data_IF_599888627625
#
_entry.id   IF_599888627625
#
_cell.length_a   1.000
_cell.length_b   1.000
_cell.length_c   1.000
_cell.angle_alpha   90.00
_cell.angle_beta   90.00
_cell.angle_gamma   90.00
#
_symmetry.space_group_name_H-M   'P 1'
#
loop_
_entity.id
_entity.type
_entity.pdbx_description
1 polymer ?
#
# COMPACT_ATOMS: atom_id res chain seq x y z
N UNK A 1 -4.53 -13.31 -1.69
CA UNK A 1 -3.96 -12.44 -0.19
C UNK A 1 -3.12 -12.98 0.61
N UNK A 2 -3.26 -14.16 0.37
CA UNK A 2 -2.37 -15.22 1.65
C UNK A 2 -1.06 -15.06 0.72
N UNK A 3 -0.97 -14.99 -0.16
CA UNK A 3 0.52 -14.92 -1.06
C UNK A 3 1.61 -13.57 -0.80
N UNK A 4 0.86 -12.53 -0.07
CA UNK A 4 1.32 -11.45 0.29
C UNK A 4 2.67 -11.84 1.62
N UNK A 5 2.09 -12.61 2.38
CA UNK A 5 3.28 -13.55 3.19
C UNK A 5 3.90 -14.84 3.19
N UNK A 6 4.22 -14.75 2.16
CA UNK A 6 4.60 -16.58 1.84
C UNK A 6 6.44 -16.16 1.70
N UNK A 7 6.87 -16.68 2.47
CA UNK A 7 8.47 -16.08 2.26
C UNK A 7 8.93 -17.01 0.65
N UNK A 8 10.13 -15.72 0.32
CA UNK A 8 10.66 -15.78 -0.96
C UNK A 8 11.57 -17.45 -0.88
N UNK A 9 11.07 -17.57 -1.94
CA UNK A 9 12.21 -18.97 -2.31
C UNK A 9 13.58 -17.95 -3.07
N UNK A 10 14.66 -18.89 -2.21
CA UNK A 10 16.26 -18.71 -2.42
C UNK A 10 16.16 -17.80 -4.36
N UNK A 11 15.32 -18.74 -5.25
CA UNK A 11 16.08 -18.31 -6.55
C UNK A 11 14.98 -16.93 -6.65
N UNK A 12 13.77 -16.30 -6.00
CA UNK A 12 13.38 -15.36 -6.46
C UNK A 12 14.16 -14.19 -6.13
N UNK A 13 14.75 -14.33 -4.85
CA UNK A 13 15.35 -13.00 -4.09
C UNK A 13 16.78 -12.97 -4.80
N UNK A 14 17.43 -14.23 -5.49
CA UNK A 14 18.78 -13.76 -6.43
C UNK A 14 18.11 -13.08 -7.72
N UNK A 15 17.45 -13.42 -8.22
CA UNK A 15 16.84 -12.80 -9.44
C UNK A 15 16.16 -11.68 -9.30
N UNK A 16 15.73 -10.88 -8.40
CA UNK A 16 15.64 -9.34 -8.23
C UNK A 16 17.13 -8.71 -7.61
N UNK A 17 18.04 -9.40 -7.00
CA UNK A 17 19.05 -8.92 -6.44
C UNK A 17 20.05 -8.68 -8.61
N UNK A 18 20.18 -9.58 -8.81
CA UNK A 18 20.29 -9.69 -10.43
C UNK A 18 20.22 -8.56 -11.21
N UNK A 19 18.50 -7.90 -11.51
CA UNK A 19 17.93 -7.23 -11.83
C UNK A 19 18.51 -5.68 -11.27
N UNK A 20 19.10 -5.48 -9.81
CA UNK A 20 18.93 -4.15 -9.63
C UNK A 20 20.94 -4.24 -9.94
N UNK A 21 21.92 -5.22 -9.89
CA UNK A 21 23.13 -4.93 -10.24
C UNK A 21 23.14 -4.96 -11.94
N UNK A 22 22.28 -5.62 -12.60
CA UNK A 22 22.22 -5.23 -14.28
C UNK A 22 21.94 -3.82 -14.57
N UNK A 23 21.08 -3.20 -13.62
CA UNK A 23 20.57 -1.35 -13.95
C UNK A 23 21.71 -0.87 -13.12
N UNK A 24 23.25 -1.38 -13.08
CA UNK A 24 24.07 -0.49 -12.61
C UNK A 24 24.28 -0.29 -11.29
N UNK A 25 23.33 -0.50 -9.97
CA UNK A 25 23.65 -0.82 -8.83
C UNK A 25 24.71 -1.46 -8.75
N UNK A 26 25.68 -0.51 -7.61
CA UNK A 26 27.17 -0.99 -7.29
C UNK A 26 27.31 -1.27 -5.90
N UNK A 27 27.96 -2.60 -5.59
CA UNK A 27 27.91 -3.28 -4.58
C UNK A 27 28.53 -2.41 -3.67
N UNK A 28 28.09 -1.87 -2.23
CA UNK A 28 29.04 -1.16 -1.13
C UNK A 28 30.29 -1.23 -1.23
N UNK A 29 31.43 -0.69 -0.71
CA UNK A 29 32.94 -0.80 -0.77
C UNK A 29 33.25 -1.56 0.82
N UNK A 30 32.23 -1.39 1.51
CA UNK A 30 32.21 -2.12 2.57
C UNK A 30 32.29 -3.48 2.80
N UNK A 31 31.75 -4.32 1.31
CA UNK A 31 31.38 -5.44 1.13
C UNK A 31 32.60 -6.07 -0.10
N UNK A 32 32.86 -7.42 0.09
CA UNK A 32 33.76 -8.05 -0.75
C UNK A 32 33.09 -8.29 -1.90
N UNK A 33 32.82 -8.09 -3.23
CA UNK A 33 32.37 -8.40 -3.94
C UNK A 33 32.02 -9.49 -4.60
N UNK A 34 33.16 -10.59 -4.20
CA UNK A 34 32.58 -12.17 -4.22
C UNK A 34 32.20 -12.82 -3.35
N UNK A 35 31.80 -11.92 -2.26
CA UNK A 35 31.09 -12.91 -1.06
C UNK A 35 29.74 -12.19 -1.39
N UNK A 36 29.42 -11.26 -1.61
CA UNK A 36 27.79 -10.03 -1.69
C UNK A 36 26.88 -10.97 -2.14
N UNK A 37 26.87 -11.53 -3.26
CA UNK A 37 25.90 -12.94 -3.55
C UNK A 37 25.29 -13.72 -2.66
N UNK A 38 26.04 -14.08 -1.80
CA UNK A 38 26.26 -14.81 -0.30
C UNK A 38 25.86 -14.61 0.73
N UNK A 39 26.09 -13.30 0.85
CA UNK A 39 25.94 -12.49 2.17
C UNK A 39 24.03 -11.62 1.57
N UNK A 40 23.59 -11.68 0.90
CA UNK A 40 22.47 -10.85 0.33
C UNK A 40 21.19 -11.90 0.37
N UNK A 41 22.20 -13.33 -0.08
CA UNK A 41 21.26 -14.54 -0.29
C UNK A 41 20.62 -14.97 1.27
N UNK A 42 21.74 -14.75 2.39
CA UNK A 42 21.55 -15.26 3.71
C UNK A 42 20.62 -14.48 4.22
N UNK A 43 20.76 -13.09 4.19
CA UNK A 43 19.75 -12.23 5.18
C UNK A 43 18.30 -11.65 4.40
N UNK A 44 18.18 -12.38 3.14
CA UNK A 44 16.69 -12.55 2.16
C UNK A 44 16.02 -13.92 2.49
N UNK A 45 16.81 -14.63 3.06
CA UNK A 45 16.19 -15.94 2.76
C UNK A 45 14.72 -15.96 4.42
N UNK A 46 13.89 -16.62 3.54
CA UNK A 46 12.69 -16.56 4.49
C UNK A 46 11.79 -15.23 4.89
N UNK A 47 12.34 -13.98 4.11
CA UNK A 47 11.72 -13.17 3.89
C UNK A 47 10.26 -13.07 3.38
N UNK A 48 9.31 -11.69 3.43
CA UNK A 48 8.00 -12.02 3.07
C UNK A 48 7.89 -11.23 0.89
N UNK A 49 7.99 -12.30 0.10
CA UNK A 49 8.05 -12.33 -0.98
C UNK A 49 7.41 -10.78 -1.45
N UNK A 50 6.47 -10.37 -1.00
CA UNK A 50 5.87 -8.98 -1.20
C UNK A 50 6.22 -7.89 -0.97
N UNK A 51 6.65 -7.53 0.61
CA UNK A 51 7.56 -6.78 1.08
C UNK A 51 9.03 -6.72 0.47
N UNK A 52 9.64 -7.89 0.20
CA UNK A 52 11.29 -7.99 -1.03
C UNK A 52 10.41 -7.37 -2.08
N UNK A 53 9.77 -7.61 -2.90
CA UNK A 53 9.30 -6.91 -4.07
C UNK A 53 8.90 -5.57 -4.06
N UNK A 54 8.10 -5.49 -3.40
CA UNK A 54 8.00 -3.93 -2.87
C UNK A 54 9.16 -2.65 -2.51
N UNK A 55 10.09 -3.35 -1.87
CA UNK A 55 11.06 -2.87 -1.81
C UNK A 55 12.29 -2.83 -2.99
N UNK A 56 12.58 -3.76 -3.86
CA UNK A 56 13.23 -4.03 -4.86
C UNK A 56 12.56 -3.03 -6.19
N UNK A 57 11.26 -2.82 -5.82
CA UNK A 57 10.75 -2.03 -7.13
C UNK A 57 10.88 -0.55 -6.28
N UNK A 58 11.05 0.00 -5.20
CA UNK A 58 11.44 1.47 -4.44
C UNK A 58 12.43 1.54 -4.89
N UNK A 59 13.49 0.84 -5.04
CA UNK A 59 14.80 0.82 -4.57
C UNK A 59 15.57 1.06 -6.27
N UNK A 60 14.55 0.23 -7.38
CA UNK A 60 14.42 0.52 -9.07
C UNK A 60 13.93 1.91 -9.15
N UNK A 61 12.84 2.55 -8.11
CA UNK A 61 12.52 3.76 -9.06
C UNK A 61 13.02 4.49 -8.45
N UNK A 62 14.62 4.41 -7.82
CA UNK A 62 14.99 5.93 -7.23
C UNK A 62 13.88 6.25 -5.78
N UNK A 63 13.38 5.70 -5.10
CA UNK A 63 12.46 6.29 -3.97
C UNK A 63 13.12 6.65 -2.83
N UNK A 64 14.23 6.10 -2.91
CA UNK A 64 15.00 5.70 -1.37
C UNK A 64 16.49 6.76 -1.58
N UNK A 65 16.35 7.82 -1.41
CA UNK A 65 17.24 8.90 -2.17
C UNK A 65 19.00 8.47 -1.90
N UNK A 66 18.58 7.74 -0.17
CA UNK A 66 20.19 7.26 0.11
C UNK A 66 21.36 5.67 -0.97
N UNK A 67 20.14 5.45 -1.70
CA UNK A 67 20.14 4.18 -2.21
C UNK A 67 20.49 4.32 -3.94
N UNK A 68 20.62 5.28 -4.17
CA UNK A 68 19.91 5.49 -6.05
C UNK A 68 21.23 5.09 -6.52
N UNK A 69 22.60 4.84 -6.23
CA UNK A 69 23.50 4.09 -7.08
C UNK A 69 24.04 2.96 -6.25
N UNK A 70 23.62 2.95 -5.19
CA UNK A 70 24.36 1.70 -4.75
C UNK A 70 23.20 0.59 -3.86
N UNK A 71 23.63 -0.38 -3.58
CA UNK A 71 22.82 -1.72 -2.98
C UNK A 71 23.02 -1.16 -1.21
N UNK A 72 21.91 -1.39 -0.86
CA UNK A 72 21.70 -1.15 0.63
C UNK A 72 22.33 -2.46 1.43
N UNK A 73 23.16 -1.98 2.16
CA UNK A 73 24.23 -3.02 2.88
C UNK A 73 22.98 -4.26 3.42
N UNK A 74 23.57 -5.74 3.42
CA UNK A 74 22.61 -6.95 3.64
C UNK A 74 21.87 -6.72 4.80
N UNK A 75 22.45 -5.90 6.24
CA UNK A 75 21.83 -6.00 7.39
C UNK A 75 20.46 -4.60 7.25
N UNK A 76 20.95 -3.71 6.30
CA UNK A 76 20.05 -2.34 6.09
C UNK A 76 18.65 -3.13 5.19
N UNK A 77 18.86 -3.84 4.08
CA UNK A 77 18.16 -4.22 2.91
C UNK A 77 16.63 -5.30 4.20
N UNK A 78 17.83 -5.64 4.87
CA UNK A 78 16.87 -6.92 5.43
C UNK A 78 16.31 -6.45 6.58
N UNK A 79 16.48 -5.40 7.10
CA UNK A 79 15.57 -4.12 8.14
C UNK A 79 14.71 -2.79 7.34
N UNK A 80 14.89 -2.98 6.21
CA UNK A 80 13.60 -1.82 5.06
C UNK A 80 12.90 -3.18 4.72
N UNK A 81 13.23 -4.87 4.52
CA UNK A 81 12.22 -5.45 4.61
C UNK A 81 11.34 -5.59 5.36
N UNK A 82 11.67 -5.87 6.50
CA UNK A 82 11.40 -6.18 7.83
C UNK A 82 10.42 -5.35 8.08
N UNK A 83 10.88 -4.13 8.63
CA UNK A 83 9.77 -3.11 8.24
C UNK A 83 8.81 -2.99 7.46
N UNK A 84 8.66 -2.83 5.78
CA UNK A 84 8.00 -2.96 5.03
C UNK A 84 6.64 -4.29 4.90
N UNK A 85 7.36 -5.62 5.59
CA UNK A 85 6.28 -6.47 5.99
C UNK A 85 5.68 -6.44 7.15
N UNK A 86 6.14 -5.44 7.89
CA UNK A 86 5.90 -4.91 9.56
C UNK A 86 4.44 -4.09 8.89
N UNK A 87 4.82 -3.28 8.30
CA UNK A 87 3.50 -2.46 7.27
C UNK A 87 2.64 -3.38 6.24
N UNK A 88 2.61 -4.54 5.86
CA UNK A 88 1.65 -5.40 5.08
C UNK A 88 0.96 -6.13 5.96
N UNK A 89 1.48 -6.58 7.21
CA UNK A 89 0.75 -7.05 8.01
C UNK A 89 -0.41 -6.36 9.09
N UNK A 90 0.10 -4.84 9.13
CA UNK A 90 -0.77 -3.58 9.89
C UNK A 90 -2.22 -3.44 8.71
N UNK A 91 -1.89 -3.20 7.27
CA UNK A 91 -2.94 -2.99 6.31
C UNK A 91 -3.51 -4.08 6.10
N UNK A 92 -3.34 -5.25 6.73
CA UNK A 92 -3.84 -6.49 5.97
C UNK A 92 -5.33 -6.46 7.71
N UNK A 93 -4.63 -5.83 8.68
CA UNK A 93 -5.34 -6.02 10.08
C UNK A 93 -6.63 -4.66 9.93
N UNK A 94 -6.26 -3.91 9.07
CA UNK A 94 -7.30 -2.64 9.01
C UNK A 94 -8.02 -2.87 7.78
N UNK A 95 -7.83 -3.81 6.66
CA UNK A 95 -8.49 -3.98 5.46
C UNK A 95 -9.30 -5.01 6.07
N UNK A 96 -9.18 -6.11 7.37
CA UNK A 96 -10.07 -7.31 7.69
C UNK A 96 -11.18 -6.05 8.81
N UNK A 97 -11.09 -4.94 9.73
CA UNK A 97 -11.74 -4.47 10.48
C UNK A 97 -12.69 -3.48 9.21
N UNK A 98 -11.76 -2.66 8.40
CA UNK A 98 -12.79 -2.31 7.18
C UNK A 98 -14.13 -3.01 6.38
N UNK A 99 -13.64 -4.38 6.32
CA UNK A 99 -14.46 -5.86 5.50
C UNK A 99 -15.40 -5.45 6.65
N UNK A 100 -15.37 -5.66 8.21
CA UNK A 100 -15.84 -6.53 9.27
C UNK A 100 -16.81 -5.06 9.46
N UNK A 101 -16.65 -4.27 9.01
CA UNK A 101 -17.62 -2.92 9.69
C UNK A 101 -18.35 -2.97 8.27
N UNK A 102 -18.29 -3.12 7.52
CA UNK A 102 -19.29 -3.18 5.87
C UNK A 102 -20.19 -4.25 5.95
N UNK A 103 -19.48 -5.32 6.56
CA UNK A 103 -20.52 -6.68 6.81
C UNK A 103 -22.00 -5.77 7.99
N UNK A 104 -20.86 -5.69 8.93
CA UNK A 104 -21.47 -5.27 9.93
C UNK A 104 -23.09 -3.94 9.30
N UNK A 105 -22.74 -3.13 8.78
CA UNK A 105 -22.96 -1.75 8.20
C UNK A 105 -24.28 -2.76 7.17
N UNK A 106 -23.57 -3.70 6.82
CA UNK A 106 -25.28 -4.41 5.57
C UNK A 106 -25.67 -5.32 6.32
N UNK A 107 -25.48 -5.75 7.58
CA UNK A 107 -26.05 -6.95 8.27
C UNK A 107 -27.19 -5.36 9.34
N UNK A 108 -27.02 -4.63 9.30
CA UNK A 108 -27.85 -3.53 10.47
C UNK A 108 -28.90 -2.89 9.17
N UNK A 109 -28.20 -2.76 7.80
CA UNK A 109 -29.00 -2.71 6.80
C UNK A 109 -30.01 -3.70 6.45
N UNK A 110 -30.05 -4.87 6.34
CA UNK A 110 -30.94 -5.76 6.18
C UNK A 110 -31.72 -5.73 7.19
N UNK A 111 -30.88 -6.02 8.34
CA UNK A 111 -31.77 -5.62 9.73
C UNK A 111 -33.08 -4.35 9.87
N UNK A 112 -33.24 -3.16 9.27
CA UNK A 112 -33.93 -2.36 9.65
C UNK A 112 -35.35 -2.77 8.99
N UNK A 113 -36.36 -2.29 9.64
CA UNK A 113 -37.59 -2.40 9.63
C UNK A 113 -38.21 -1.21 7.69
N UNK A 114 -38.92 -1.87 7.14
CA UNK A 114 -39.60 -0.78 6.16
C UNK A 114 -39.84 0.31 6.39
N UNK A 115 -40.45 0.35 7.68
CA UNK A 115 -41.02 2.27 8.41
C UNK A 115 -39.51 3.07 8.42
N UNK A 116 -38.43 2.03 8.94
CA UNK A 116 -37.18 3.01 9.28
C UNK A 116 -36.65 3.30 7.68
N UNK A 117 -36.87 2.57 6.78
CA UNK A 117 -36.43 2.43 5.27
C UNK A 117 -36.81 3.44 5.00
N UNK A 118 -37.92 3.75 4.64
CA UNK A 118 -38.85 4.82 4.17
C UNK A 118 -38.48 6.46 4.99
N UNK A 119 -38.43 6.41 6.37
CA UNK A 119 -38.05 7.41 7.13
C UNK A 119 -36.49 7.92 6.41
N UNK A 120 -35.52 7.16 6.01
CA UNK A 120 -34.69 7.00 6.09
C UNK A 120 -34.61 7.96 4.50
N UNK A 121 -35.32 7.48 3.50
CA UNK A 121 -35.59 7.79 2.25
C UNK A 121 -35.83 9.17 2.04
N UNK A 122 -36.71 9.54 2.86
CA UNK A 122 -37.13 11.17 2.97
C UNK A 122 -36.70 11.87 3.64
N UNK A 123 -35.64 11.76 4.83
CA UNK A 123 -34.68 12.13 4.92
C UNK A 123 -33.68 12.15 3.97
N UNK A 124 -33.36 11.50 3.56
CA UNK A 124 -31.88 11.96 2.50
C UNK A 124 -32.24 12.64 0.93
N UNK A 125 -33.46 12.10 0.51
CA UNK A 125 -34.09 13.07 -0.10
C UNK A 125 -34.62 14.47 -0.11
N UNK A 126 -34.55 15.19 1.09
CA UNK A 126 -34.57 16.29 1.46
C UNK A 126 -33.30 16.82 1.75
N UNK A 127 -32.33 15.90 2.59
CA UNK A 127 -31.16 16.65 2.68
C UNK A 127 -30.23 16.49 0.92
N UNK A 128 -30.61 16.04 0.33
CA UNK A 128 -29.80 15.76 -1.47
C UNK A 128 -31.07 17.39 -2.32
N UNK A 129 -32.21 17.37 -2.10
CA UNK A 129 -32.89 18.55 -2.60
C UNK A 129 -32.61 20.07 -1.77
N UNK A 130 -31.90 20.06 -0.19
CA UNK A 130 -31.31 21.22 0.19
C UNK A 130 -29.83 21.52 -0.19
N UNK A 131 -29.35 20.72 -0.64
CA UNK A 131 -28.06 20.80 -1.24
C UNK A 131 -27.93 21.22 -2.74
N UNK A 132 -28.53 20.40 -3.22
CA UNK A 132 -29.06 20.99 -5.12
C UNK A 132 -29.48 22.61 -4.82
N UNK A 133 -30.18 22.99 -4.28
CA UNK A 133 -30.55 24.53 -3.89
C UNK A 133 -29.73 25.60 -3.15
N UNK A 134 -28.94 24.86 -2.45
CA UNK A 134 -27.57 25.73 -2.38
C UNK A 134 -26.19 25.60 -3.25
N UNK A 135 -26.76 24.95 -4.01
CA UNK A 135 -25.51 24.79 -4.81
C UNK A 135 -25.73 25.23 -6.06
N UNK A 136 -27.36 25.66 -6.84
CA UNK A 136 -27.90 26.38 -7.61
C UNK A 136 -28.14 27.59 -7.34
N UNK A 137 -27.84 27.96 -5.74
CA UNK A 137 -27.91 29.56 -5.16
C UNK A 137 -26.49 30.08 -5.35
N UNK A 138 -25.32 28.79 -5.02
CA UNK A 138 -24.13 29.45 -5.54
C UNK A 138 -23.97 29.78 -6.82
N UNK A 139 -23.86 28.85 -7.73
CA UNK A 139 -23.74 29.61 -9.24
C UNK A 139 -24.65 30.83 -9.83
N UNK A 140 -26.12 30.77 -9.06
CA UNK A 140 -26.82 32.06 -9.58
C UNK A 140 -26.19 33.21 -9.49
N UNK A 141 -25.15 33.10 -7.75
CA UNK A 141 -24.42 34.37 -7.10
C UNK A 141 -23.16 34.76 -8.03
N UNK A 142 -22.54 33.53 -8.16
CA UNK A 142 -21.51 33.33 -9.22
C UNK A 142 -21.60 34.59 -10.74
N UNK A 143 -22.79 34.05 -11.49
CA UNK A 143 -23.06 34.65 -12.33
C UNK A 143 -23.35 36.35 -12.45
N UNK A 144 -24.10 36.85 -11.13
CA UNK A 144 -24.23 38.32 -10.85
C UNK A 144 -23.30 39.16 -10.88
N UNK A 145 -22.45 38.35 -9.64
CA UNK A 145 -21.18 39.56 -9.64
C UNK A 145 -20.12 39.47 -10.83
N UNK A 146 -20.46 38.38 -11.55
CA UNK A 146 -19.57 39.08 -13.03
C UNK A 146 -20.44 39.99 -14.14
N UNK A 147 -21.45 40.70 -14.10
CA UNK A 147 -22.05 41.44 -14.73
C UNK A 147 -21.94 42.79 -14.50
#
# INVERSE_FOLDING_TARGET
MKAALEPAESHQSDLMLTKLIERGFVVPDSIDPDMAPELYAEVLCGKPIAAMRRVFENLRLGRYERYRSFLPKPAELSAMIDEAARHDREMLVLERERQKAVEERRRLTRQMSEEERERRRKKAAAVRAMLAKAAAARMVKEETDER
#
